data_IF_862901705409
#
_entry.id   IF_862901705409
#
_cell.length_a   1.000
_cell.length_b   1.000
_cell.length_c   1.000
_cell.angle_alpha   90.00
_cell.angle_beta   90.00
_cell.angle_gamma   90.00
#
_symmetry.space_group_name_H-M   'P 1'
#
loop_
_entity.id
_entity.type
_entity.pdbx_description
1 polymer ?
#
# COMPACT_ATOMS: atom_id res chain seq x y z
N UNK A 1 -9.01 11.52 -21.31
CA UNK A 1 -10.72 11.37 -21.37
C UNK A 1 -10.83 11.96 -20.17
N UNK A 2 -11.38 13.80 -20.55
CA UNK A 2 -11.80 14.32 -18.95
C UNK A 2 -12.82 14.48 -18.71
N UNK A 3 -13.44 13.99 -17.99
CA UNK A 3 -14.84 13.72 -16.99
C UNK A 3 -14.94 15.06 -16.64
N UNK A 4 -15.72 16.01 -16.87
CA UNK A 4 -16.23 17.66 -16.16
C UNK A 4 -17.21 17.08 -15.92
N UNK A 5 -17.95 17.46 -14.85
CA UNK A 5 -19.04 17.07 -13.75
C UNK A 5 -19.60 18.35 -13.06
N UNK A 6 -21.11 18.84 -12.82
CA UNK A 6 -20.99 19.95 -11.80
C UNK A 6 -20.62 19.67 -10.31
N UNK A 7 -19.86 18.34 -10.11
CA UNK A 7 -19.25 18.22 -8.59
C UNK A 7 -18.22 17.70 -8.42
N UNK A 8 -17.31 16.88 -10.11
CA UNK A 8 -16.28 16.21 -9.92
C UNK A 8 -15.66 16.14 -11.13
N UNK A 9 -14.31 16.97 -11.23
CA UNK A 9 -13.28 17.03 -12.53
C UNK A 9 -12.55 15.09 -12.30
N UNK A 10 -12.34 14.14 -13.57
CA UNK A 10 -11.79 13.63 -13.26
C UNK A 10 -10.77 13.45 -14.54
N UNK A 11 -9.71 14.17 -14.44
CA UNK A 11 -8.73 13.61 -16.10
C UNK A 11 -8.04 12.37 -15.78
N UNK A 12 -8.97 11.32 -16.71
CA UNK A 12 -8.51 9.64 -17.07
C UNK A 12 -7.58 9.94 -18.24
N UNK A 13 -6.31 9.62 -18.29
CA UNK A 13 -5.20 9.83 -18.96
C UNK A 13 -5.80 8.60 -20.33
N UNK A 14 -5.69 8.92 -21.48
CA UNK A 14 -5.40 8.13 -22.21
C UNK A 14 -4.90 6.71 -22.55
N UNK A 15 -3.90 6.66 -21.73
CA UNK A 15 -3.32 5.30 -21.40
C UNK A 15 -4.56 4.51 -20.82
N UNK A 16 -5.02 4.74 -20.09
CA UNK A 16 -5.79 3.84 -19.26
C UNK A 16 -6.07 3.04 -19.85
N UNK A 17 -6.89 2.39 -21.04
CA UNK A 17 -7.31 1.85 -21.87
C UNK A 17 -6.53 0.61 -22.40
N UNK A 18 -4.99 1.47 -22.36
CA UNK A 18 -4.15 0.79 -23.57
C UNK A 18 -3.30 0.08 -22.80
N UNK A 19 -3.48 -1.51 -22.77
CA UNK A 19 -2.49 -2.49 -21.61
C UNK A 19 -1.68 -2.20 -22.09
N UNK A 20 -0.91 -1.84 -23.44
CA UNK A 20 0.40 -1.93 -24.12
C UNK A 20 1.16 -0.89 -23.53
N UNK A 21 0.48 0.46 -23.00
CA UNK A 21 1.42 1.48 -22.63
C UNK A 21 1.37 1.35 -21.24
N UNK A 22 1.13 0.53 -20.87
CA UNK A 22 1.52 0.16 -19.17
C UNK A 22 2.79 0.37 -18.96
N UNK A 23 3.51 0.47 -17.86
CA UNK A 23 4.79 0.18 -17.41
C UNK A 23 5.09 -1.12 -17.30
N UNK A 24 6.09 -1.83 -17.19
CA UNK A 24 6.70 -2.86 -17.52
C UNK A 24 6.05 -4.19 -16.57
N UNK A 25 6.30 -3.92 -14.76
CA UNK A 25 5.95 -4.40 -13.89
C UNK A 25 4.16 -4.64 -14.22
N UNK A 26 3.53 -3.11 -13.91
CA UNK A 26 1.76 -3.35 -13.75
C UNK A 26 1.85 -3.79 -14.79
N UNK A 27 2.08 -4.05 -16.30
CA UNK A 27 1.74 -5.12 -16.96
C UNK A 27 1.48 -5.89 -16.94
N UNK A 28 2.74 -6.75 -16.77
CA UNK A 28 2.88 -8.09 -16.32
C UNK A 28 1.60 -9.04 -15.05
N UNK A 29 1.85 -7.91 -14.18
CA UNK A 29 1.17 -8.09 -13.12
C UNK A 29 -0.63 -8.20 -13.33
N UNK A 30 -0.85 -7.28 -14.20
CA UNK A 30 -2.32 -6.98 -14.06
C UNK A 30 -2.82 -8.31 -15.51
N UNK A 31 -1.96 -8.62 -16.44
CA UNK A 31 -1.95 -9.76 -17.12
C UNK A 31 -2.17 -11.06 -16.00
N UNK A 32 -1.43 -11.25 -15.36
CA UNK A 32 -1.62 -12.27 -14.68
C UNK A 32 -2.53 -12.11 -13.52
N UNK A 33 -3.30 -11.18 -13.56
CA UNK A 33 -4.66 -10.92 -12.52
C UNK A 33 -6.03 -11.04 -13.23
N UNK A 34 -5.73 -10.65 -14.38
CA UNK A 34 -6.76 -10.69 -15.20
C UNK A 34 -6.57 -12.10 -15.51
N UNK A 35 -5.47 -13.37 -15.87
CA UNK A 35 -5.90 -14.47 -16.24
C UNK A 35 -6.65 -15.26 -14.95
N UNK A 36 -5.35 -15.26 -14.21
CA UNK A 36 -5.76 -16.00 -12.94
C UNK A 36 -7.29 -15.67 -12.14
N UNK A 37 -7.79 -14.29 -12.17
CA UNK A 37 -8.94 -14.17 -11.74
C UNK A 37 -10.30 -14.97 -12.25
N UNK A 38 -9.66 -14.66 -13.66
CA UNK A 38 -10.40 -15.49 -14.68
C UNK A 38 -10.76 -16.63 -14.80
N UNK A 39 -9.29 -17.48 -14.75
CA UNK A 39 -9.76 -18.84 -14.18
C UNK A 39 -10.36 -19.24 -13.12
N UNK A 40 -10.36 -18.47 -12.03
CA UNK A 40 -10.71 -19.14 -10.72
C UNK A 40 -12.91 -18.56 -11.12
N UNK A 41 -12.94 -17.51 -11.75
CA UNK A 41 -14.28 -17.05 -12.32
C UNK A 41 -15.02 -18.45 -12.68
N UNK A 42 -14.17 -18.65 -13.96
CA UNK A 42 -14.58 -19.80 -14.99
C UNK A 42 -14.91 -21.21 -14.17
N UNK A 43 -13.85 -21.19 -13.13
CA UNK A 43 -13.80 -22.37 -12.49
C UNK A 43 -15.52 -22.66 -11.63
N UNK A 44 -15.18 -21.35 -10.42
CA UNK A 44 -16.82 -20.95 -9.95
C UNK A 44 -17.81 -21.33 -10.72
N UNK A 45 -17.99 -20.67 -11.74
CA UNK A 45 -19.24 -21.01 -12.49
C UNK A 45 -19.29 -21.83 -13.16
N UNK A 46 -18.32 -23.09 -13.42
CA UNK A 46 -18.63 -24.58 -13.89
C UNK A 46 -19.38 -25.34 -12.62
N UNK A 47 -18.55 -24.82 -11.29
CA UNK A 47 -18.64 -25.36 -10.11
C UNK A 47 -20.17 -25.32 -9.60
N UNK A 48 -20.81 -24.38 -10.12
CA UNK A 48 -21.99 -23.61 -9.53
C UNK A 48 -23.13 -24.65 -10.16
N UNK A 49 -22.86 -24.77 -11.48
CA UNK A 49 -24.16 -25.45 -12.64
C UNK A 49 -23.89 -26.94 -12.05
N UNK A 50 -22.83 -27.40 -11.50
CA UNK A 50 -23.18 -28.81 -11.04
C UNK A 50 -23.63 -28.61 -9.67
N UNK A 51 -23.47 -27.79 -8.98
CA UNK A 51 -24.24 -28.24 -7.61
C UNK A 51 -25.06 -28.19 -7.65
N UNK A 52 -26.29 -29.44 -7.03
CA UNK A 52 -27.51 -29.79 -7.07
C UNK A 52 -28.37 -28.33 -6.36
N UNK A 53 -29.58 -28.10 -7.09
CA UNK A 53 -30.06 -27.24 -6.52
C UNK A 53 -30.77 -27.37 -5.64
N UNK A 54 -30.69 -26.85 -3.93
CA UNK A 54 -30.97 -27.44 -2.64
C UNK A 54 -30.20 -27.02 -1.71
N UNK A 55 -29.19 -27.39 -2.16
CA UNK A 55 -27.73 -27.02 -0.12
C UNK A 55 -27.45 -25.51 -1.02
N UNK A 56 -27.71 -24.33 -0.12
CA UNK A 56 -27.30 -23.02 -0.06
C UNK A 56 -26.34 -22.70 -0.27
N UNK A 57 -25.43 -23.08 -0.89
CA UNK A 57 -24.03 -22.60 -1.31
C UNK A 57 -23.91 -21.41 -1.70
N UNK A 58 -23.41 -20.76 -1.16
CA UNK A 58 -22.96 -19.22 -1.47
C UNK A 58 -22.05 -19.39 -2.54
N UNK A 59 -21.57 -18.85 -3.58
CA UNK A 59 -20.50 -19.06 -4.37
C UNK A 59 -18.98 -18.98 -3.79
N UNK A 60 -18.94 -17.79 -2.86
CA UNK A 60 -17.72 -17.69 -2.37
C UNK A 60 -17.21 -19.16 -1.32
N UNK A 61 -18.32 -19.77 -1.16
CA UNK A 61 -17.51 -21.21 -0.18
C UNK A 61 -16.61 -21.98 -0.95
N UNK A 62 -17.04 -22.18 -2.64
CA UNK A 62 -16.18 -22.74 -3.76
C UNK A 62 -14.72 -21.90 -3.82
N UNK A 63 -14.24 -22.99 -2.77
CA UNK A 63 -12.50 -22.51 -3.16
C UNK A 63 -11.35 -23.53 -4.17
N UNK A 64 -11.01 -22.71 -4.38
CA UNK A 64 -9.99 -23.18 -5.81
C UNK A 64 -8.36 -23.08 -5.02
N UNK A 65 -8.34 -24.21 -3.99
CA UNK A 65 -6.54 -23.99 -3.38
C UNK A 65 -5.58 -24.04 -3.97
N UNK A 66 -5.12 -23.97 -5.65
CA UNK A 66 -4.16 -23.63 -5.66
C UNK A 66 -4.11 -22.49 -6.38
N UNK A 67 -5.24 -21.28 -6.37
CA UNK A 67 -5.02 -19.89 -6.66
C UNK A 67 -4.98 -19.09 -5.33
N UNK A 68 -6.22 -19.85 -4.40
CA UNK A 68 -6.41 -18.55 -3.02
C UNK A 68 -6.31 -19.47 -2.00
N UNK A 69 -5.61 -18.53 -0.82
CA UNK A 69 -5.19 -19.70 -0.02
C UNK A 69 -6.28 -20.06 1.42
N UNK A 70 -6.00 -21.26 1.31
CA UNK A 70 -6.71 -22.57 2.27
C UNK A 70 -5.65 -22.68 3.18
N UNK A 71 -5.83 -22.08 4.91
CA UNK A 71 -4.91 -22.85 5.36
C UNK A 71 -4.80 -24.28 5.70
N UNK A 72 -5.79 -24.88 5.70
CA UNK A 72 -5.72 -26.52 5.48
C UNK A 72 -5.16 -27.28 4.36
N UNK A 73 -4.78 -27.07 3.38
CA UNK A 73 -4.49 -27.37 2.52
C UNK A 73 -2.98 -26.88 1.75
N UNK A 74 -2.24 -26.07 2.79
CA UNK A 74 -1.13 -25.37 2.47
C UNK A 74 0.40 -26.40 2.57
N UNK A 75 0.34 -27.51 3.44
CA UNK A 75 1.13 -28.10 3.23
C UNK A 75 1.27 -29.10 2.16
N UNK A 76 0.15 -28.85 1.38
CA UNK A 76 0.71 -29.82 -0.03
C UNK A 76 0.61 -28.36 -1.08
N UNK A 77 -0.31 -27.42 -1.03
CA UNK A 77 -0.05 -26.00 -2.06
C UNK A 77 0.11 -25.34 -1.48
N UNK A 78 1.69 -25.17 -0.97
CA UNK A 78 2.70 -23.83 -0.87
C UNK A 78 2.37 -22.73 -1.31
N UNK A 79 2.21 -22.82 -2.85
CA UNK A 79 2.78 -21.73 -4.09
C UNK A 79 1.23 -20.72 -4.56
N UNK A 80 0.18 -21.30 -3.40
CA UNK A 80 -1.06 -20.91 -2.93
C UNK A 80 -1.09 -19.81 -2.33
N UNK A 81 0.11 -19.01 -1.30
CA UNK A 81 0.41 -17.77 -1.07
C UNK A 81 1.05 -16.76 -1.77
N UNK A 82 1.69 -17.47 -3.04
CA UNK A 82 2.03 -16.37 -3.66
C UNK A 82 1.06 -15.85 -4.64
N UNK A 83 0.68 -17.24 -5.36
CA UNK A 83 -0.70 -16.78 -6.10
C UNK A 83 -1.63 -16.00 -6.05
N UNK A 84 -1.79 -15.98 -4.61
CA UNK A 84 -3.01 -15.34 -4.31
C UNK A 84 -2.94 -13.68 -4.30
N UNK A 85 -1.76 -13.42 -4.16
CA UNK A 85 -1.50 -12.42 -4.75
C UNK A 85 -2.02 -11.73 -5.39
N UNK A 86 -2.11 -12.14 -6.48
CA UNK A 86 -3.61 -11.66 -8.01
C UNK A 86 -4.59 -12.22 -8.15
N UNK A 87 -5.08 -12.64 -7.60
CA UNK A 87 -6.75 -13.31 -7.03
C UNK A 87 -7.47 -12.74 -5.98
N UNK A 88 -8.77 -11.88 -6.32
CA UNK A 88 -9.29 -11.39 -5.57
C UNK A 88 -10.51 -12.60 -5.00
N UNK A 89 -11.17 -13.04 -3.58
CA UNK A 89 -12.04 -13.94 -3.38
C UNK A 89 -13.27 -13.20 -3.97
N UNK A 90 -13.49 -11.68 -3.88
CA UNK A 90 -15.05 -11.17 -4.27
C UNK A 90 -14.89 -10.27 -5.36
N UNK A 91 -16.15 -10.47 -6.41
CA UNK A 91 -15.96 -9.32 -7.66
C UNK A 91 -15.57 -8.03 -7.56
N UNK A 92 -16.30 -7.95 -6.31
CA UNK A 92 -16.09 -6.41 -6.18
C UNK A 92 -14.68 -6.08 -5.74
N UNK A 93 -14.05 -6.56 -5.43
CA UNK A 93 -12.91 -6.06 -5.04
C UNK A 93 -11.88 -6.27 -5.85
N UNK A 94 -11.80 -7.12 -6.81
CA UNK A 94 -11.37 -7.71 -8.11
C UNK A 94 -11.08 -6.44 -9.12
N UNK A 95 -12.76 -5.83 -9.11
CA UNK A 95 -12.84 -5.02 -9.69
C UNK A 95 -11.92 -3.48 -9.43
N UNK A 96 -12.14 -3.22 -8.06
CA UNK A 96 -11.13 -1.78 -7.05
C UNK A 96 -9.94 -2.46 -7.17
N UNK A 97 -9.24 -3.65 -7.22
CA UNK A 97 -8.04 -3.64 -7.29
C UNK A 97 -7.48 -3.94 -8.24
N UNK A 98 -8.11 -4.12 -9.95
CA UNK A 98 -8.22 -4.19 -11.11
C UNK A 98 -7.89 -2.48 -11.45
N UNK A 99 -8.88 -2.06 -10.93
CA UNK A 99 -8.50 -0.23 -11.43
C UNK A 99 -7.60 0.26 -10.64
N UNK A 100 -7.01 0.02 -9.45
CA UNK A 100 -6.40 0.25 -8.56
C UNK A 100 -5.03 0.21 -9.20
N UNK A 101 -4.66 -1.41 -9.79
CA UNK A 101 -3.55 -1.41 -10.02
C UNK A 101 -3.38 -0.88 -11.93
N UNK A 102 -3.95 -0.86 -12.43
CA UNK A 102 -4.28 -0.13 -13.96
C UNK A 102 -3.52 1.16 -13.92
N UNK A 103 -4.38 2.08 -12.79
CA UNK A 103 -4.41 3.57 -12.88
C UNK A 103 -3.13 3.76 -11.59
N UNK A 104 -3.40 3.72 -10.80
CA UNK A 104 -2.43 3.70 -9.92
C UNK A 104 -1.11 3.03 -9.57
N UNK A 105 -0.98 1.95 -9.95
CA UNK A 105 0.35 0.80 -9.98
C UNK A 105 0.70 1.89 -10.93
N UNK A 106 0.29 2.53 -12.47
CA UNK A 106 0.97 3.27 -13.06
C UNK A 106 1.40 4.08 -13.04
N UNK A 107 0.87 5.11 -12.41
CA UNK A 107 1.52 5.92 -11.64
C UNK A 107 2.87 5.58 -10.47
N UNK A 108 2.64 5.03 -9.90
CA UNK A 108 3.45 4.84 -8.39
C UNK A 108 4.91 4.08 -9.64
N UNK A 109 4.41 2.71 -10.08
CA UNK A 109 6.01 2.46 -10.92
C UNK A 109 6.62 3.55 -11.89
N UNK A 110 6.02 4.85 -12.72
CA UNK A 110 6.74 5.59 -12.76
C UNK A 110 7.47 6.51 -12.48
N UNK A 111 6.72 7.18 -11.08
CA UNK A 111 7.55 7.57 -10.27
C UNK A 111 8.62 7.41 -9.38
N UNK A 112 8.47 5.99 -9.36
CA UNK A 112 9.28 5.12 -8.61
C UNK A 112 10.59 4.87 -9.20
N UNK A 113 10.30 5.02 -10.84
CA UNK A 113 11.48 5.10 -11.90
C UNK A 113 12.24 3.32 -12.06
N UNK A 114 11.23 2.31 -10.83
CA UNK A 114 11.66 1.23 -11.12
C UNK A 114 10.93 -0.02 -11.10
N UNK A 115 10.47 -0.77 -12.38
CA UNK A 115 9.45 -1.82 -12.55
C UNK A 115 10.11 -3.07 -10.96
N UNK A 116 11.62 -3.07 -11.01
CA UNK A 116 12.22 -3.91 -9.97
C UNK A 116 11.20 -3.79 -8.71
N UNK A 117 11.46 -2.81 -8.42
CA UNK A 117 11.15 -1.93 -6.80
C UNK A 117 9.09 -2.05 -7.02
N UNK A 118 8.69 -2.28 -8.20
CA UNK A 118 6.98 -2.23 -7.93
C UNK A 118 6.91 -3.68 -7.82
N UNK A 119 7.58 -4.45 -8.60
CA UNK A 119 7.65 -6.13 -8.33
C UNK A 119 7.96 -6.96 -6.88
N UNK A 120 8.88 -5.96 -6.60
CA UNK A 120 8.96 -6.13 -4.69
C UNK A 120 7.97 -6.09 -3.79
N UNK A 121 7.45 -4.69 -4.25
CA UNK A 121 6.27 -4.18 -3.16
C UNK A 121 5.15 -5.14 -3.34
N UNK A 122 4.65 -5.58 -4.77
CA UNK A 122 3.67 -6.33 -5.06
C UNK A 122 3.52 -7.53 -4.29
N UNK A 123 5.11 -8.33 -4.69
CA UNK A 123 4.94 -9.43 -4.89
C UNK A 123 5.65 -10.29 -3.58
N UNK A 124 7.06 -9.16 -3.19
CA UNK A 124 7.80 -10.22 -2.33
C UNK A 124 6.67 -9.77 -0.60
N UNK A 125 6.28 -8.29 -0.63
CA UNK A 125 5.56 -7.92 0.67
C UNK A 125 4.56 -8.80 0.60
N UNK A 126 3.43 -8.32 -0.29
CA UNK A 126 2.57 -9.24 -0.44
C UNK A 126 2.64 -10.16 0.19
N UNK A 127 3.52 -12.06 -0.54
CA UNK A 127 3.47 -13.24 0.31
C UNK A 127 3.91 -12.89 1.27
N UNK A 128 4.83 -12.06 1.71
CA UNK A 128 5.46 -11.98 3.44
C UNK A 128 4.09 -11.74 4.03
N UNK A 129 3.04 -10.36 4.07
CA UNK A 129 2.30 -10.54 4.78
C UNK A 129 1.16 -12.13 4.38
N UNK A 130 0.85 -12.36 3.51
CA UNK A 130 0.04 -13.49 3.41
C UNK A 130 0.28 -14.84 4.14
N UNK A 131 1.82 -15.17 4.11
CA UNK A 131 2.77 -16.32 5.20
C UNK A 131 2.53 -15.92 6.51
N UNK A 132 2.80 -14.67 7.17
CA UNK A 132 2.25 -14.10 8.17
C UNK A 132 0.93 -14.44 8.51
N UNK A 133 -0.13 -14.03 8.02
CA UNK A 133 -1.47 -14.03 7.93
C UNK A 133 -2.09 -15.44 8.22
N UNK A 134 -1.52 -16.63 7.39
CA UNK A 134 -1.65 -18.00 7.53
C UNK A 134 -1.08 -18.72 8.71
N UNK A 135 0.02 -17.91 8.91
CA UNK A 135 0.57 -18.71 9.85
C UNK A 135 -0.32 -17.98 11.74
N UNK A 136 -0.39 -17.02 11.26
CA UNK A 136 -1.51 -16.60 12.52
C UNK A 136 -2.68 -17.16 12.61
N UNK A 137 -3.88 -17.31 11.26
CA UNK A 137 -4.62 -17.79 11.31
C UNK A 137 -4.80 -19.44 11.98
N UNK A 138 -3.64 -20.34 11.37
CA UNK A 138 -3.34 -21.31 12.15
C UNK A 138 -3.08 -21.69 13.65
N UNK A 139 -2.31 -20.65 14.18
CA UNK A 139 -2.03 -20.57 15.66
C UNK A 139 -3.25 -20.12 16.01
N UNK A 140 -3.83 -19.11 15.99
CA UNK A 140 -4.92 -18.87 16.46
C UNK A 140 -6.14 -19.96 16.97
N UNK A 141 -6.07 -20.78 15.48
CA UNK A 141 -6.88 -21.65 15.18
C UNK A 141 -6.35 -22.90 17.01
N UNK A 142 -5.43 -22.73 17.11
CA UNK A 142 -5.23 -23.89 18.44
C UNK A 142 -5.30 -22.97 19.70
N UNK A 143 -5.87 -22.21 19.70
CA UNK A 143 -6.35 -21.23 20.79
C UNK A 143 -7.82 -20.84 20.64
N UNK A 144 -8.90 -20.75 18.92
CA UNK A 144 -9.98 -19.83 19.68
C UNK A 144 -10.72 -20.85 18.90
N UNK A 145 -11.83 -21.63 19.36
CA UNK A 145 -12.64 -22.78 18.76
C UNK A 145 -13.61 -21.97 17.97
N UNK A 146 -13.51 -22.50 16.31
CA UNK A 146 -14.48 -22.38 15.32
C UNK A 146 -13.76 -21.55 14.14
N UNK A 147 -12.48 -21.60 14.29
CA UNK A 147 -11.73 -20.77 13.22
C UNK A 147 -11.84 -22.01 12.18
N UNK A 148 -12.57 -21.89 10.67
CA UNK A 148 -12.54 -22.91 10.06
C UNK A 148 -11.44 -22.59 9.24
N UNK A 149 -10.31 -23.57 8.99
CA UNK A 149 -9.02 -23.58 8.34
C UNK A 149 -9.45 -23.74 6.74
N UNK A 150 -10.68 -24.18 6.38
CA UNK A 150 -11.11 -24.39 5.10
C UNK A 150 -11.62 -23.54 4.17
N UNK A 151 -11.99 -22.54 4.98
CA UNK A 151 -11.98 -21.34 4.07
C UNK A 151 -11.11 -20.65 3.17
N UNK A 152 -11.38 -20.52 2.37
CA UNK A 152 -10.19 -19.40 1.27
C UNK A 152 -9.83 -17.54 1.79
N UNK A 153 -8.64 -17.64 2.59
CA UNK A 153 -8.25 -16.18 2.90
C UNK A 153 -7.96 -15.52 1.61
N UNK A 154 -8.39 -14.30 1.45
CA UNK A 154 -8.16 -13.09 0.44
C UNK A 154 -6.52 -12.83 0.55
N UNK A 155 -5.73 -12.81 -0.39
CA UNK A 155 -4.74 -12.46 -0.31
C UNK A 155 -4.08 -11.31 -1.14
N UNK A 156 -4.91 -10.55 -1.62
CA UNK A 156 -4.44 -9.51 -2.30
C UNK A 156 -4.58 -7.97 -2.25
N UNK A 157 -4.39 -7.93 -0.59
CA UNK A 157 -4.35 -6.54 -0.08
C UNK A 157 -3.49 -5.56 -0.24
N UNK A 158 -2.33 -6.05 -0.52
CA UNK A 158 -1.33 -5.34 -1.00
C UNK A 158 -1.46 -3.82 -1.88
N UNK A 159 -2.74 -4.32 -2.96
CA UNK A 159 -2.91 -3.19 -3.88
C UNK A 159 -4.00 -2.30 -3.06
N UNK A 160 -4.79 -2.96 -2.58
CA UNK A 160 -6.10 -2.22 -1.60
C UNK A 160 -5.90 -1.42 -0.76
N UNK A 161 -4.14 -1.50 0.16
CA UNK A 161 -4.36 -1.04 1.46
C UNK A 161 -2.80 -0.35 1.19
N UNK A 162 -1.85 -0.79 0.44
CA UNK A 162 -0.54 -0.81 0.09
C UNK A 162 -0.58 0.77 -0.64
N UNK A 163 -1.15 0.64 -1.83
CA UNK A 163 -1.50 1.70 -2.70
C UNK A 163 -1.97 3.36 -2.32
N UNK A 164 -2.79 3.47 -1.15
CA UNK A 164 -2.85 4.09 -0.83
C UNK A 164 -1.86 5.11 -0.03
N UNK A 165 -1.18 4.47 0.95
CA UNK A 165 0.21 4.51 1.69
C UNK A 165 1.18 5.16 1.00
N UNK A 166 1.63 4.40 -0.20
CA UNK A 166 1.94 4.70 -1.32
C UNK A 166 2.20 6.33 -2.10
N UNK A 167 0.98 6.48 -2.09
CA UNK A 167 0.16 8.25 -2.78
C UNK A 167 0.29 9.11 -1.46
N UNK A 168 0.39 8.38 -0.48
CA UNK A 168 0.75 9.59 0.66
C UNK A 168 2.11 10.05 0.91
N UNK A 169 3.07 8.87 0.03
CA UNK A 169 4.39 9.40 -0.17
C UNK A 169 4.79 10.20 -1.32
N UNK A 170 4.32 10.05 -2.19
CA UNK A 170 4.58 10.14 -3.54
C UNK A 170 3.74 11.76 -3.62
N UNK A 171 2.62 11.91 -3.28
CA UNK A 171 1.43 12.68 -3.32
C UNK A 171 0.95 13.53 -2.24
N UNK A 172 1.91 14.02 -1.38
CA UNK A 172 1.69 14.50 -0.08
C UNK A 172 0.59 15.59 -0.03
N UNK A 173 0.67 16.35 -1.16
CA UNK A 173 -0.75 17.81 -0.99
C UNK A 173 -1.28 18.08 -1.94
N UNK A 174 -1.46 17.04 -2.71
CA UNK A 174 -2.34 17.00 -4.10
C UNK A 174 -3.71 16.99 -3.52
N UNK A 175 -4.69 17.26 -4.13
CA UNK A 175 -6.34 17.29 -4.09
C UNK A 175 -6.75 15.98 -4.76
N UNK A 176 -6.98 14.67 -4.60
CA UNK A 176 -7.70 14.34 -5.66
C UNK A 176 -8.63 14.80 -6.32
N UNK A 177 -9.66 15.23 -5.49
CA UNK A 177 -10.92 15.31 -5.32
C UNK A 177 -11.27 16.99 -5.48
N UNK A 178 -10.78 17.99 -6.17
CA UNK A 178 -11.81 19.05 -6.36
C UNK A 178 -13.27 18.95 -6.60
N UNK A 179 -13.68 18.45 -5.47
CA UNK A 179 -15.46 18.51 -5.34
C UNK A 179 -15.75 19.57 -5.57
N UNK A 180 -16.25 20.56 -6.18
CA UNK A 180 -16.82 22.19 -6.22
C UNK A 180 -17.87 21.95 -5.54
N UNK A 181 -18.36 21.62 -5.19
CA UNK A 181 -19.80 21.84 -4.06
C UNK A 181 -20.04 21.15 -3.60
N UNK A 182 -19.31 20.79 -2.55
CA UNK A 182 -19.47 19.78 -0.90
C UNK A 182 -18.93 20.18 -0.31
N UNK A 183 -19.09 21.28 0.88
CA UNK A 183 -18.38 22.30 2.03
C UNK A 183 -17.71 20.91 3.21
N UNK A 184 -18.53 20.02 3.23
CA UNK A 184 -18.09 19.34 4.64
C UNK A 184 -17.09 18.74 3.98
N UNK A 185 -16.99 18.01 2.93
CA UNK A 185 -15.92 17.29 2.42
C UNK A 185 -14.48 17.48 1.79
N UNK A 186 -14.94 18.50 0.63
CA UNK A 186 -13.96 19.17 -0.26
C UNK A 186 -12.77 19.75 0.89
N UNK A 187 -13.38 20.56 1.72
CA UNK A 187 -11.84 21.18 2.17
C UNK A 187 -11.72 20.87 2.98
N UNK A 188 -11.72 19.26 3.91
CA UNK A 188 -10.65 18.87 4.72
C UNK A 188 -10.10 17.07 3.83
N UNK A 189 -11.05 16.71 3.02
CA UNK A 189 -10.28 15.30 2.28
C UNK A 189 -9.29 15.44 1.43
N UNK A 190 -7.88 15.84 2.22
CA UNK A 190 -6.72 15.76 1.31
C UNK A 190 -6.16 14.36 1.78
N UNK A 191 -5.23 14.16 0.66
CA UNK A 191 -4.42 12.61 0.23
C UNK A 191 -4.08 12.29 1.44
N UNK A 192 -3.75 13.26 2.60
CA UNK A 192 -2.93 12.79 3.65
C UNK A 192 -3.88 11.88 4.74
N UNK A 193 -4.83 11.84 4.39
CA UNK A 193 -6.13 10.82 4.97
C UNK A 193 -6.49 9.58 4.57
N UNK A 194 -5.80 9.34 3.24
CA UNK A 194 -6.52 8.69 2.46
C UNK A 194 -5.84 7.25 2.42
N UNK A 195 -4.62 6.76 3.13
CA UNK A 195 -4.49 5.25 4.33
C UNK A 195 -5.38 5.20 5.45
N UNK A 196 -5.85 6.07 6.02
CA UNK A 196 -6.37 5.75 7.33
C UNK A 196 -7.98 5.67 6.79
N UNK A 197 -8.52 6.33 5.97
CA UNK A 197 -9.61 6.58 5.44
C UNK A 197 -10.33 5.19 4.77
N UNK A 198 -9.10 4.86 4.19
CA UNK A 198 -9.30 3.22 3.36
C UNK A 198 -9.36 1.94 4.51
N UNK A 199 -8.49 2.44 5.06
CA UNK A 199 -8.42 1.03 6.38
C UNK A 199 -9.46 1.08 7.35
N UNK A 200 -10.03 1.91 8.03
CA UNK A 200 -11.32 2.18 8.34
C UNK A 200 -12.28 1.63 7.84
N UNK A 201 -12.46 2.71 6.17
CA UNK A 201 -13.72 1.83 5.54
C UNK A 201 -13.65 0.15 5.05
N UNK A 202 -12.57 -0.11 5.16
CA UNK A 202 -12.83 -1.90 4.74
C UNK A 202 -12.40 -2.23 6.16
N UNK A 203 -12.13 -2.15 7.16
CA UNK A 203 -12.50 -2.69 8.55
C UNK A 203 -13.35 -2.30 8.77
N UNK A 204 -14.26 -1.49 8.87
CA UNK A 204 -15.84 -1.05 8.91
C UNK A 204 -17.05 -2.28 8.29
N UNK A 205 -16.48 -2.62 7.06
CA UNK A 205 -17.04 -3.55 6.10
C UNK A 205 -16.89 -4.54 6.36
N UNK A 206 -15.61 -4.80 7.22
CA UNK A 206 -14.95 -6.48 7.59
C UNK A 206 -15.74 -6.52 8.55
N UNK A 207 -15.80 -5.93 9.58
CA UNK A 207 -16.79 -5.80 10.71
C UNK A 207 -18.30 -6.01 10.50
N UNK A 208 -19.10 -5.56 9.29
CA UNK A 208 -20.23 -5.78 9.28
C UNK A 208 -20.78 -6.84 8.73
N UNK A 209 -20.35 -7.24 7.27
CA UNK A 209 -20.09 -8.58 6.69
C UNK A 209 -19.39 -9.53 7.11
N UNK A 210 -18.94 -9.78 8.56
CA UNK A 210 -17.93 -10.99 9.24
C UNK A 210 -17.94 -12.44 8.32
N UNK A 211 -17.11 -11.95 7.64
CA UNK A 211 -16.34 -13.33 6.44
C UNK A 211 -15.95 -14.31 6.99
N UNK A 212 -14.36 -13.44 7.37
CA UNK A 212 -13.77 -13.91 8.10
C UNK A 212 -12.52 -13.33 9.03
N UNK A 213 -12.40 -13.62 10.18
CA UNK A 213 -11.32 -13.03 11.18
C UNK A 213 -9.59 -12.59 10.27
N UNK A 214 -9.44 -13.55 9.61
CA UNK A 214 -8.27 -13.50 9.19
C UNK A 214 -8.12 -12.32 8.31
N UNK A 215 -9.27 -12.14 7.08
CA UNK A 215 -8.81 -10.64 6.41
C UNK A 215 -8.69 -9.61 7.27
N UNK A 216 -9.16 -9.52 8.67
CA UNK A 216 -9.07 -8.16 9.71
C UNK A 216 -7.53 -8.43 9.81
N UNK A 217 -6.85 -9.56 10.50
CA UNK A 217 -5.28 -9.42 10.07
C UNK A 217 -4.66 -8.91 8.86
N UNK A 218 -4.94 -9.15 8.08
CA UNK A 218 -4.50 -9.22 6.62
C UNK A 218 -4.21 -7.77 6.41
N UNK A 219 -5.77 -6.96 6.65
CA UNK A 219 -5.96 -5.58 6.31
C UNK A 219 -5.46 -4.73 7.66
N UNK A 220 -4.81 -4.97 8.79
CA UNK A 220 -4.30 -4.52 9.72
C UNK A 220 -2.32 -4.88 9.71
N UNK A 221 -1.81 -5.81 8.85
CA UNK A 221 -0.79 -6.59 9.09
C UNK A 221 -0.41 -5.94 7.03
N UNK A 222 -0.81 -6.45 6.73
CA UNK A 222 -0.54 -5.26 4.78
C UNK A 222 -0.15 -3.55 5.39
N UNK A 223 -0.99 -3.12 6.03
CA UNK A 223 -0.87 -1.36 6.74
C UNK A 223 0.32 -1.34 7.29
N UNK A 224 0.75 -1.40 8.12
CA UNK A 224 2.18 -1.52 9.24
C UNK A 224 2.94 -1.96 8.30
N UNK A 225 2.89 -3.10 7.41
CA UNK A 225 3.95 -3.87 7.02
C UNK A 225 4.48 -2.78 5.44
N UNK A 226 3.49 -2.22 4.71
CA UNK A 226 3.66 -1.37 4.00
C UNK A 226 4.03 -0.37 4.44
N UNK A 227 3.87 0.11 5.18
CA UNK A 227 4.78 1.93 6.10
C UNK A 227 5.94 1.38 6.62
N UNK A 228 6.13 0.31 7.15
CA UNK A 228 7.72 -0.47 7.37
C UNK A 228 8.56 0.08 6.22
N UNK A 229 7.73 -0.79 5.27
CA UNK A 229 8.78 -1.35 4.07
C UNK A 229 8.66 0.04 3.07
N UNK A 230 8.26 0.78 3.14
CA UNK A 230 8.33 2.42 2.60
C UNK A 230 9.44 2.87 3.16
N UNK A 231 9.30 3.41 4.86
CA UNK A 231 9.83 4.14 5.60
C UNK A 231 11.26 3.40 5.74
N UNK A 232 11.33 1.86 5.83
CA UNK A 232 12.75 1.69 6.20
C UNK A 232 13.65 0.96 4.82
N UNK A 233 12.71 0.41 4.02
CA UNK A 233 13.29 -0.94 3.23
C UNK A 233 13.27 -0.92 1.80
N UNK A 234 12.53 0.08 1.48
CA UNK A 234 12.54 0.69 -0.15
C UNK A 234 13.57 1.39 -0.93
N UNK A 235 14.12 1.10 -2.16
CA UNK A 235 15.24 1.43 -2.54
C UNK A 235 14.72 2.06 -3.94
N UNK A 236 14.87 3.33 -4.01
CA UNK A 236 14.65 4.31 -5.57
C UNK A 236 15.50 4.92 -5.82
N UNK A 237 16.22 4.59 -7.14
CA UNK A 237 17.22 5.39 -7.63
C UNK A 237 16.40 7.18 -7.49
N UNK A 238 17.75 8.21 -7.33
CA UNK A 238 17.68 9.42 -7.36
C UNK A 238 17.63 9.70 -9.14
N UNK A 239 16.38 11.00 -8.51
CA UNK A 239 16.08 11.35 -9.89
C UNK A 239 17.52 11.70 -11.25
N UNK A 240 17.30 11.43 -12.18
CA UNK A 240 18.06 11.46 -13.16
C UNK A 240 19.27 10.88 -12.80
N UNK A 241 19.71 9.82 -12.34
CA UNK A 241 21.09 9.09 -12.08
C UNK A 241 20.98 7.85 -12.09
N UNK A 242 21.44 7.03 -13.20
CA UNK A 242 21.97 5.92 -13.54
C UNK A 242 21.81 4.79 -12.08
N UNK A 243 21.16 4.26 -12.02
CA UNK A 243 21.01 3.35 -10.62
C UNK A 243 22.18 2.27 -10.95
N UNK A 244 22.78 2.14 -11.58
CA UNK A 244 24.24 1.80 -11.35
C UNK A 244 25.05 1.40 -10.35
N UNK A 245 25.38 2.95 -9.73
CA UNK A 245 26.04 3.25 -8.71
C UNK A 245 25.20 3.38 -7.34
N UNK A 246 25.70 2.82 -6.62
CA UNK A 246 25.29 2.40 -4.99
C UNK A 246 24.94 3.56 -4.13
N UNK A 247 25.60 4.63 -4.83
CA UNK A 247 25.11 5.96 -4.06
C UNK A 247 23.85 6.81 -4.54
N UNK A 248 23.71 6.58 -5.70
CA UNK A 248 22.53 6.82 -6.12
C UNK A 248 21.20 6.34 -6.05
N UNK A 249 21.57 5.40 -4.64
CA UNK A 249 20.04 5.00 -4.04
C UNK A 249 19.52 5.57 -2.92
N UNK A 250 18.59 5.73 -3.44
CA UNK A 250 17.68 6.49 -1.77
C UNK A 250 16.80 5.11 -1.19
N UNK A 251 17.22 4.95 0.40
CA UNK A 251 17.19 3.92 0.88
C UNK A 251 15.54 4.47 1.41
N UNK A 252 14.51 3.90 1.68
CA UNK A 252 13.25 4.35 2.68
C UNK A 252 12.87 5.73 2.60
N UNK A 253 11.98 6.31 3.44
CA UNK A 253 11.67 7.76 3.55
C UNK A 253 11.69 8.27 5.01
N UNK A 254 12.96 8.96 5.18
CA UNK A 254 13.16 9.37 6.35
C UNK A 254 12.16 10.25 6.63
N UNK A 255 11.54 11.24 5.50
CA UNK A 255 11.07 12.53 5.96
C UNK A 255 9.80 12.53 7.01
N UNK A 256 9.94 13.21 7.71
CA UNK A 256 9.25 14.18 8.94
C UNK A 256 7.52 14.04 8.42
N UNK A 257 7.35 14.05 6.91
CA UNK A 257 6.07 14.08 6.97
C UNK A 257 5.38 12.32 6.67
N UNK A 258 6.04 11.76 6.55
CA UNK A 258 6.59 10.34 6.37
C UNK A 258 6.32 9.07 7.81
N UNK A 259 6.30 10.16 8.45
CA UNK A 259 6.47 9.08 10.17
C UNK A 259 4.85 9.04 10.33
N UNK A 260 4.92 6.99 10.85
CA UNK A 260 3.35 6.76 10.94
C UNK A 260 2.65 7.72 11.96
N UNK A 261 2.31 8.45 12.65
CA UNK A 261 1.89 9.27 13.38
C UNK A 261 0.89 10.30 11.92
N UNK A 262 1.47 10.63 11.32
CA UNK A 262 1.22 11.64 10.04
C UNK A 262 0.34 11.09 9.34
N UNK A 263 -0.13 9.17 8.94
CA UNK A 263 -0.91 8.84 8.42
C UNK A 263 -2.62 8.86 9.33
N UNK A 264 -2.22 9.60 10.24
CA UNK A 264 -3.60 9.80 11.30
C UNK A 264 -4.06 11.29 11.04
N UNK A 265 -5.36 11.16 11.60
CA UNK A 265 -5.96 12.40 11.96
C UNK A 265 -5.26 12.90 12.97
N UNK A 266 -5.60 14.85 12.68
CA UNK A 266 -4.92 15.73 13.85
C UNK A 266 -5.47 14.82 15.39
N UNK A 267 -6.75 14.93 15.59
CA UNK A 267 -7.37 14.84 16.72
C UNK A 267 -7.27 13.48 17.23
N UNK A 268 -6.28 12.67 16.43
CA UNK A 268 -5.69 11.48 17.41
C UNK A 268 -4.62 11.39 17.72
N UNK A 269 -3.66 12.42 17.55
CA UNK A 269 -2.38 12.17 17.33
C UNK A 269 -2.04 12.10 18.72
N UNK A 270 -2.69 13.40 19.36
CA UNK A 270 -2.24 13.70 21.09
C UNK A 270 -1.77 11.78 21.47
N UNK A 271 -3.18 11.50 21.80
CA UNK A 271 -3.06 9.98 21.97
C UNK A 271 -2.16 8.90 21.42
N UNK A 272 -2.30 8.90 20.11
CA UNK A 272 -1.35 7.78 19.88
C UNK A 272 0.66 8.24 19.42
N UNK A 273 0.89 9.91 20.00
CA UNK A 273 2.08 10.09 19.90
C UNK A 273 2.71 9.34 20.88
N UNK A 274 2.94 9.22 22.55
CA UNK A 274 3.35 8.52 23.07
C UNK A 274 3.62 7.13 22.94
N UNK A 275 2.50 6.77 22.41
CA UNK A 275 2.27 5.44 21.97
C UNK A 275 3.65 5.07 21.13
N UNK A 276 3.59 5.77 20.07
CA UNK A 276 4.00 5.85 18.94
C UNK A 276 6.30 5.54 18.78
N UNK A 277 5.92 6.78 19.77
CA UNK A 277 7.35 7.20 20.20
C UNK A 277 8.13 5.98 21.26
N UNK A 278 7.32 5.58 22.26
CA UNK A 278 7.68 4.40 22.98
C UNK A 278 8.25 3.39 22.55
N UNK A 279 7.23 2.89 21.12
CA UNK A 279 6.97 1.63 20.29
C UNK A 279 8.42 1.94 18.94
N UNK A 280 8.64 3.32 18.55
CA UNK A 280 9.90 3.65 18.33
C UNK A 280 11.41 3.29 19.09
N UNK A 281 11.27 3.87 20.46
CA UNK A 281 12.56 3.82 21.09
C UNK A 281 12.73 2.37 21.31
N UNK A 282 11.50 1.56 21.58
CA UNK A 282 12.41 0.21 21.90
C UNK A 282 12.73 -0.82 20.76
N UNK A 283 11.94 -0.64 19.69
CA UNK A 283 12.53 -1.14 18.00
C UNK A 283 14.15 -0.46 17.49
N UNK A 284 14.09 0.45 17.72
CA UNK A 284 14.98 1.14 16.64
C UNK A 284 16.09 1.07 17.65
N UNK A 285 16.17 1.56 19.14
CA UNK A 285 17.08 2.29 20.24
C UNK A 285 17.05 1.10 20.79
N UNK A 286 16.68 0.17 21.60
CA UNK A 286 16.52 -0.64 22.53
C UNK A 286 17.12 -1.84 22.24
N UNK A 287 16.32 -2.40 20.82
CA UNK A 287 16.73 -3.52 20.19
C UNK A 287 17.21 -3.39 18.87
N UNK A 288 17.84 -2.49 18.85
CA UNK A 288 18.40 -2.41 16.88
C UNK A 288 18.18 -2.98 16.14
N UNK A 289 16.60 -3.33 15.99
CA UNK A 289 16.17 -4.23 14.90
C UNK A 289 16.03 -3.19 13.43
N UNK A 290 16.10 -2.18 13.49
CA UNK A 290 16.37 -0.88 12.33
C UNK A 290 17.22 0.19 12.97
N UNK A 291 17.69 0.14 12.04
CA UNK A 291 19.31 1.45 12.34
C UNK A 291 17.93 2.74 12.32
N UNK A 292 18.44 3.63 13.44
CA UNK A 292 17.71 4.97 13.75
C UNK A 292 18.22 6.06 12.33
N UNK A 293 17.31 6.72 12.06
CA UNK A 293 17.80 7.65 11.00
C UNK A 293 18.43 8.80 11.87
N UNK A 294 19.65 9.27 11.04
CA UNK A 294 20.67 10.27 11.29
C UNK A 294 19.41 11.69 11.02
N UNK A 295 20.27 12.97 11.43
CA UNK A 295 19.93 14.07 11.08
C UNK A 295 19.97 14.49 9.55
N UNK A 296 21.46 13.90 8.97
CA UNK A 296 21.36 13.93 7.39
C UNK A 296 20.32 13.30 6.91
N UNK A 297 19.79 11.72 7.41
CA UNK A 297 18.78 11.26 6.75
C UNK A 297 17.50 11.79 6.28
N UNK A 298 17.57 12.30 7.88
CA UNK A 298 16.28 13.61 7.32
C UNK A 298 15.97 14.28 7.30
N UNK A 299 17.27 15.16 6.91
CA UNK A 299 17.21 16.41 5.68
C UNK A 299 17.42 15.58 4.72
N UNK A 300 18.08 14.89 4.34
CA UNK A 300 17.66 14.24 2.78
C UNK A 300 16.29 14.11 2.36
N UNK A 301 15.79 13.11 3.17
CA UNK A 301 14.56 12.85 3.07
C UNK A 301 13.54 14.21 2.95
N UNK A 302 13.99 15.21 3.77
CA UNK A 302 12.86 15.91 3.85
C UNK A 302 12.87 16.69 2.68
N UNK A 303 13.93 17.40 2.04
CA UNK A 303 13.86 17.96 0.68
C UNK A 303 13.72 16.82 -0.29
N UNK A 304 14.27 15.94 -0.17
CA UNK A 304 13.01 14.82 -1.43
C UNK A 304 11.28 14.92 -1.72
N UNK A 305 10.93 14.96 0.20
CA UNK A 305 9.77 15.52 -0.15
C UNK A 305 9.11 16.79 -0.45
N UNK A 306 9.91 17.32 -0.19
CA UNK A 306 9.63 18.98 -0.49
C UNK A 306 9.84 19.08 -2.03
N UNK A 307 10.30 18.48 -2.58
CA UNK A 307 10.38 18.30 -4.45
C UNK A 307 9.27 17.71 -4.70
N UNK A 308 8.59 16.68 -3.46
CA UNK A 308 7.09 15.96 -4.12
C UNK A 308 5.85 17.09 -3.98
N UNK A 309 6.34 18.00 -3.25
CA UNK A 309 5.09 19.48 -2.74
C UNK A 309 4.89 18.86 -1.45
N UNK A 310 5.70 18.95 -0.72
CA UNK A 310 5.19 18.25 1.32
C UNK A 310 5.44 19.59 1.68
N UNK A 311 4.84 20.41 2.54
CA UNK A 311 4.93 21.25 3.77
C UNK A 311 5.96 20.86 4.36
N UNK A 312 6.88 21.84 4.62
CA UNK A 312 7.58 21.42 6.07
C UNK A 312 6.80 21.10 7.40
N UNK A 313 7.22 20.28 8.00
CA UNK A 313 6.25 19.77 9.45
C UNK A 313 7.72 19.93 10.34
N UNK A 314 7.13 21.08 11.93
CA UNK A 314 7.98 21.30 12.82
C UNK A 314 8.72 22.97 12.47
N UNK A 315 8.67 22.71 13.36
CA UNK A 315 10.00 24.18 13.66
C UNK A 315 11.30 23.38 13.36
N UNK A 316 12.07 23.45 12.11
CA UNK A 316 13.94 23.32 12.42
C UNK A 316 14.14 23.56 13.00
N UNK A 317 15.14 22.37 13.83
CA UNK A 317 15.65 22.58 14.65
C UNK A 317 17.10 24.05 14.22
N UNK A 318 17.44 25.18 15.37
CA UNK A 318 18.43 25.79 14.59
C UNK A 318 19.42 25.78 13.78
N UNK A 319 19.81 24.22 14.46
CA UNK A 319 20.77 23.83 13.89
C UNK A 319 20.59 23.29 12.07
N UNK A 320 19.35 22.71 11.96
CA UNK A 320 18.64 22.44 10.13
C UNK A 320 19.03 23.88 9.75
N UNK A 321 18.55 24.91 10.88
CA UNK A 321 18.09 25.95 9.71
C UNK A 321 19.46 26.66 9.29
N UNK A 322 20.09 26.22 9.84
CA UNK A 322 21.81 26.77 9.97
C UNK A 322 22.60 26.22 8.57
N UNK A 323 22.30 25.17 9.03
CA UNK A 323 23.03 23.93 7.61
C UNK A 323 22.06 24.54 6.26
N UNK A 324 21.28 24.61 6.63
CA UNK A 324 20.29 24.79 5.28
C UNK A 324 20.76 26.64 4.90
N UNK A 325 21.04 27.42 5.73
CA UNK A 325 21.13 28.72 5.48
C UNK A 325 23.06 29.06 4.46
N UNK A 326 23.90 27.55 5.83
CA UNK A 326 25.26 26.89 4.88
C UNK A 326 25.23 27.07 3.37
N UNK A 327 24.62 25.76 3.31
CA UNK A 327 24.18 25.08 2.04
C UNK A 327 24.04 26.59 0.58
N UNK A 328 22.57 26.90 1.25
CA UNK A 328 22.21 28.31 0.33
C UNK A 328 23.27 29.49 0.03
N UNK A 329 24.86 29.41 1.02
CA UNK A 329 25.03 30.23 1.00
C UNK A 329 26.51 29.93 0.06
N UNK A 330 26.38 28.53 0.11
CA UNK A 330 27.71 27.71 -0.77
C UNK A 330 27.08 27.94 -2.43
N UNK A 331 25.73 27.70 -2.53
CA UNK A 331 25.27 28.15 -3.60
C UNK A 331 25.09 28.84 -4.04
N UNK A 332 24.95 30.29 -3.71
CA UNK A 332 25.08 31.51 -4.03
C UNK A 332 27.05 31.67 -4.35
N UNK A 333 27.65 31.18 -3.59
CA UNK A 333 28.73 31.61 -3.55
C UNK A 333 29.75 31.06 -5.23
N UNK A 334 29.06 29.78 -5.56
CA UNK A 334 29.29 28.87 -6.62
C UNK A 334 28.50 29.04 -7.88
N UNK A 335 27.49 30.24 -7.69
CA UNK A 335 27.14 31.10 -8.63
C UNK A 335 27.55 32.44 -9.21
N UNK A 336 28.20 33.20 -7.67
CA UNK A 336 29.23 34.59 -7.81
C UNK A 336 30.33 34.35 -8.80
N UNK A 337 31.02 33.10 -8.74
CA UNK A 337 32.48 32.72 -9.71
C UNK A 337 31.61 32.30 -11.21
#
# INVERSE_FOLDING_TARGET
>A
MKFDSRFLTVDIPDSFWKLQKLPTAIRIITLLAILLSGCLFIIRMRSIVNIKPGEGESIDNVAFPIFQMVPSKLKYLPFSIFLSNFVDTSGWKFIVNFCNLTIGGSYIERNWGSSKEMFKFLLVLGTLTNVIVVLLTIALSFIIPGIDLNKPIDGNYTVLIGFPIVYKQLLPETSIFDLKNVPLISKNFRFKLLPIFVICTVTLIQILWLHHFAQLISIWLTFISTWMYLRFFQLLPLYGTDASNSENILRGDSSDTFQFIYLFPDIVKPILRPVFSYVYEVFCIKLRLIRPFETTDIDKGNSVAEQRGAKPIGTPSTEANERRKQKALEVLQERMV
#
